data_IF_151330514833
#
_entry.id   IF_151330514833
#
_cell.length_a   1.000
_cell.length_b   1.000
_cell.length_c   1.000
_cell.angle_alpha   90.00
_cell.angle_beta   90.00
_cell.angle_gamma   90.00
#
_symmetry.space_group_name_H-M   'P 1'
#
loop_
_entity.id
_entity.type
_entity.pdbx_description
1 polymer ?
#
# COMPACT_ATOMS: atom_id res chain seq x y z
N UNK A 1 21.83 11.27 -44.16
CA UNK A 1 20.87 9.99 -44.47
C UNK A 1 20.45 9.83 -43.05
N UNK A 2 19.70 10.32 -42.49
CA UNK A 2 19.12 10.16 -41.38
C UNK A 2 18.19 9.73 -41.11
N UNK A 3 18.16 7.97 -39.66
CA UNK A 3 17.47 7.43 -39.22
C UNK A 3 16.46 8.30 -38.03
N UNK A 4 15.95 8.86 -37.90
CA UNK A 4 14.95 9.27 -36.80
C UNK A 4 14.41 8.06 -36.01
N UNK A 5 15.05 7.57 -34.94
CA UNK A 5 14.60 6.32 -34.12
C UNK A 5 13.61 7.20 -33.17
N UNK A 6 12.31 6.81 -33.92
CA UNK A 6 10.68 7.39 -33.43
C UNK A 6 10.38 6.62 -32.24
N UNK A 7 10.79 7.11 -30.96
CA UNK A 7 10.10 6.47 -29.68
C UNK A 7 8.83 6.61 -29.41
N UNK A 8 8.42 5.52 -29.92
CA UNK A 8 6.64 5.61 -29.17
C UNK A 8 6.40 5.66 -28.03
N UNK A 9 6.20 6.91 -27.33
CA UNK A 9 5.63 7.26 -25.86
C UNK A 9 4.71 6.89 -25.94
N UNK A 10 3.90 5.86 -25.28
CA UNK A 10 2.99 5.26 -24.56
C UNK A 10 2.51 5.82 -23.42
N UNK A 11 1.83 6.78 -23.51
CA UNK A 11 1.30 7.70 -22.71
C UNK A 11 0.17 7.04 -21.91
N UNK A 12 0.35 5.79 -20.83
CA UNK A 12 -0.56 5.72 -20.36
C UNK A 12 -1.46 6.78 -19.39
N UNK A 13 -2.29 7.19 -19.91
CA UNK A 13 -3.16 8.09 -19.10
C UNK A 13 -3.95 7.57 -18.19
N UNK A 14 -3.67 7.30 -17.08
CA UNK A 14 -4.36 6.70 -16.20
C UNK A 14 -5.19 7.24 -15.89
N UNK A 15 -6.21 7.69 -16.80
CA UNK A 15 -7.80 8.53 -16.13
C UNK A 15 -8.38 7.52 -14.50
N UNK A 16 -7.99 8.61 -13.72
CA UNK A 16 -8.58 8.20 -12.41
C UNK A 16 -9.48 9.20 -12.53
N UNK A 17 -10.96 8.46 -13.01
CA UNK A 17 -12.31 8.30 -13.09
C UNK A 17 -12.64 8.55 -11.77
N UNK A 18 -12.65 9.42 -10.83
CA UNK A 18 -13.39 10.20 -9.58
C UNK A 18 -15.09 9.54 -9.90
N UNK A 19 -15.44 8.50 -9.73
CA UNK A 19 -16.93 8.46 -9.42
C UNK A 19 -17.41 8.76 -8.56
N UNK A 20 -17.59 10.13 -8.43
CA UNK A 20 -18.43 10.87 -7.73
C UNK A 20 -20.19 10.51 -7.83
N UNK A 21 -20.10 9.40 -7.17
CA UNK A 21 -21.91 8.94 -7.42
C UNK A 21 -21.88 10.15 -6.31
N UNK A 22 -23.15 10.73 -7.42
CA UNK A 22 -24.33 11.87 -5.85
C UNK A 22 -24.65 10.77 -4.82
N UNK A 23 -24.67 11.22 -3.92
CA UNK A 23 -24.89 10.48 -2.89
C UNK A 23 -25.75 11.32 -2.61
N UNK A 24 -27.09 10.75 -2.62
CA UNK A 24 -28.40 11.57 -1.94
C UNK A 24 -27.80 11.47 -0.53
N UNK A 25 -28.09 12.67 0.15
CA UNK A 25 -28.30 12.61 1.28
C UNK A 25 -29.65 11.80 1.57
N UNK A 26 -29.60 10.97 2.31
CA UNK A 26 -30.73 9.95 3.44
C UNK A 26 -30.74 11.01 4.22
N UNK A 27 -31.63 11.16 4.71
CA UNK A 27 -32.26 12.54 5.88
C UNK A 27 -32.16 11.78 7.01
N UNK A 28 -31.55 10.98 7.21
CA UNK A 28 -32.19 10.16 8.97
C UNK A 28 -30.98 11.17 9.82
N UNK A 29 -31.83 11.69 10.15
CA UNK A 29 -31.54 12.54 11.48
C UNK A 29 -30.00 11.76 12.06
N UNK A 30 -28.86 12.55 11.79
CA UNK A 30 -27.33 11.06 12.84
C UNK A 30 -28.20 11.30 14.12
N UNK A 31 -28.08 9.97 14.40
CA UNK A 31 -28.26 9.22 16.15
C UNK A 31 -26.69 9.79 16.54
N UNK A 32 -26.76 10.79 17.69
CA UNK A 32 -25.16 11.11 17.88
C UNK A 32 -25.50 10.55 19.55
N UNK A 33 -26.00 9.02 19.23
CA UNK A 33 -25.76 8.16 20.37
C UNK A 33 -24.79 7.16 20.44
N UNK A 34 -23.46 8.41 19.98
CA UNK A 34 -22.12 7.45 19.83
C UNK A 34 -21.78 7.08 20.94
N UNK A 35 -22.22 5.54 21.04
CA UNK A 35 -21.11 4.65 21.90
C UNK A 35 -19.89 4.22 20.35
N UNK A 36 -18.82 4.67 20.55
CA UNK A 36 -18.29 4.35 19.57
C UNK A 36 -18.15 3.08 19.57
N UNK A 37 -18.46 1.98 18.58
CA UNK A 37 -18.18 0.80 18.05
C UNK A 37 -17.07 0.48 17.96
N UNK A 38 -16.62 0.25 19.13
CA UNK A 38 -15.20 -0.43 19.71
C UNK A 38 -15.13 -1.67 18.78
N UNK A 39 -14.26 -1.91 17.72
CA UNK A 39 -13.81 -3.19 17.46
C UNK A 39 -13.09 -3.48 18.46
N UNK A 40 -13.49 -4.04 19.07
CA UNK A 40 -12.61 -4.73 20.11
C UNK A 40 -12.50 -5.90 19.85
N UNK A 41 -13.00 -6.96 18.67
CA UNK A 41 -13.48 -7.89 18.55
C UNK A 41 -12.16 -9.23 17.44
N UNK A 42 -11.79 -7.77 16.37
CA UNK A 42 -11.03 -8.43 15.57
C UNK A 42 -9.94 -7.06 15.07
N UNK A 43 -8.72 -7.56 15.87
CA UNK A 43 -7.50 -7.29 16.01
C UNK A 43 -6.23 -6.91 15.14
N UNK A 44 -6.54 -8.29 14.42
CA UNK A 44 -5.87 -8.64 13.49
C UNK A 44 -6.24 -8.91 12.43
N UNK A 45 -5.16 -8.23 11.41
CA UNK A 45 -6.14 -8.78 9.50
C UNK A 45 -4.60 -9.01 9.23
N UNK A 46 -4.80 -10.12 8.11
CA UNK A 46 -4.02 -10.72 6.91
C UNK A 46 -4.37 -10.22 5.46
N UNK A 47 -3.99 -9.88 5.24
CA UNK A 47 -4.36 -9.24 3.29
C UNK A 47 -3.39 -9.62 2.37
N UNK A 48 -3.75 -9.60 1.07
CA UNK A 48 -2.88 -9.90 -0.12
C UNK A 48 -2.79 -8.35 -0.81
N UNK A 49 -1.67 -7.87 -0.99
CA UNK A 49 -1.05 -6.84 -1.62
C UNK A 49 -1.10 -7.24 -3.02
N UNK A 50 -1.45 -6.51 -3.82
CA UNK A 50 -1.14 -6.34 -5.31
C UNK A 50 -0.93 -4.64 -5.76
N UNK A 51 0.16 -4.62 -6.69
CA UNK A 51 0.45 -2.79 -7.13
C UNK A 51 1.79 -2.92 -8.06
N UNK A 52 2.43 -1.89 -7.91
CA UNK A 52 3.56 -2.00 -8.61
C UNK A 52 4.45 -0.87 -7.63
N UNK A 53 5.29 -1.00 -8.12
CA UNK A 53 6.18 0.18 -7.94
C UNK A 53 7.12 1.41 -9.15
N UNK A 54 7.20 2.06 -8.66
CA UNK A 54 8.52 2.98 -9.70
C UNK A 54 8.89 3.79 -9.70
N UNK A 55 10.53 3.22 -9.90
CA UNK A 55 11.79 3.71 -8.99
C UNK A 55 12.41 4.55 -10.93
N UNK A 56 13.02 5.13 -10.74
CA UNK A 56 13.92 6.52 -11.49
C UNK A 56 12.88 6.61 -13.30
N UNK A 57 12.76 5.74 -13.48
CA UNK A 57 11.67 5.16 -14.74
C UNK A 57 11.12 4.26 -15.22
N UNK A 58 11.23 3.67 -14.73
CA UNK A 58 10.60 1.99 -14.42
C UNK A 58 9.54 1.73 -13.61
N UNK A 59 8.69 1.01 -14.51
CA UNK A 59 7.64 0.71 -13.23
C UNK A 59 7.19 -1.02 -13.10
N UNK A 60 7.60 -1.59 -12.48
CA UNK A 60 7.47 -3.48 -12.16
C UNK A 60 6.29 -3.61 -11.30
N UNK A 61 5.79 -4.84 -11.61
CA UNK A 61 4.36 -5.79 -10.83
C UNK A 61 4.86 -5.74 -9.88
N UNK A 62 4.15 -6.03 -8.47
CA UNK A 62 4.59 -5.89 -6.99
C UNK A 62 3.08 -6.47 -6.61
N UNK A 63 3.56 -7.95 -5.83
CA UNK A 63 2.52 -8.76 -4.94
C UNK A 63 3.17 -8.89 -3.67
N UNK A 64 2.59 -8.93 -2.67
CA UNK A 64 2.74 -9.33 -1.43
C UNK A 64 1.97 -9.98 -0.08
N UNK A 65 2.25 -10.24 1.29
CA UNK A 65 1.55 -10.46 1.96
C UNK A 65 1.27 -9.27 2.94
N UNK A 66 0.32 -8.96 3.80
CA UNK A 66 0.30 -8.31 4.47
C UNK A 66 -0.13 -8.53 6.20
N UNK A 67 0.38 -8.76 7.25
CA UNK A 67 -0.32 -9.21 8.53
C UNK A 67 -0.42 -7.21 9.18
N UNK A 68 -1.63 -7.08 9.81
CA UNK A 68 -1.60 -5.59 10.20
C UNK A 68 -2.38 -5.92 11.71
N UNK A 69 -1.52 -5.46 12.75
CA UNK A 69 -2.38 -5.61 14.39
C UNK A 69 -2.88 -4.49 14.90
N UNK A 70 -3.66 -3.77 15.31
CA UNK A 70 -4.01 -3.19 16.05
C UNK A 70 -3.54 -3.12 17.45
N UNK A 71 -2.76 -2.73 18.36
CA UNK A 71 -2.18 -2.61 19.44
C UNK A 71 -3.34 -1.75 20.36
N UNK A 72 -3.69 -0.78 20.35
CA UNK A 72 -4.25 -0.07 21.23
C UNK A 72 -4.57 1.21 19.97
N UNK A 73 -5.62 1.69 20.36
CA UNK A 73 -6.21 3.11 19.31
C UNK A 73 -5.44 4.73 19.62
N UNK A 74 -4.68 4.88 18.69
CA UNK A 74 -4.47 4.84 17.28
C UNK A 74 -3.68 3.87 16.81
N UNK A 75 -2.68 3.48 17.97
CA UNK A 75 -1.29 2.74 17.10
C UNK A 75 -1.84 1.11 16.79
N UNK A 76 -0.70 0.85 15.78
CA UNK A 76 -0.97 -0.48 15.57
C UNK A 76 0.64 -0.47 15.16
N UNK A 77 0.18 -1.73 14.62
CA UNK A 77 1.92 -2.09 13.47
C UNK A 77 1.49 -3.56 12.22
N UNK A 78 2.67 -3.10 11.14
CA UNK A 78 1.99 -3.96 9.64
C UNK A 78 3.79 -4.67 9.86
N UNK A 79 3.79 -6.10 9.22
CA UNK A 79 4.51 -6.62 8.84
C UNK A 79 3.75 -7.26 6.97
N UNK A 80 4.79 -6.77 5.96
CA UNK A 80 4.99 -6.52 5.53
C UNK A 80 6.02 -7.75 4.50
N UNK A 81 5.95 -8.12 3.23
CA UNK A 81 6.34 -9.46 2.94
C UNK A 81 6.18 -8.81 0.85
N UNK A 82 6.60 -8.30 0.45
CA UNK A 82 6.32 -8.23 -1.00
C UNK A 82 7.12 -8.83 -1.84
N UNK A 83 7.24 -9.07 -3.62
CA UNK A 83 8.14 -9.62 -3.92
C UNK A 83 7.55 -8.86 -5.59
N UNK A 84 8.62 -8.59 -5.97
CA UNK A 84 8.68 -8.02 -7.46
C UNK A 84 9.38 -9.17 -8.52
N UNK A 85 8.77 -9.52 -8.89
CA UNK A 85 9.03 -10.94 -10.23
C UNK A 85 10.34 -10.00 -11.41
N UNK A 86 11.03 -10.61 -11.99
CA UNK A 86 11.94 -10.37 -12.87
C UNK A 86 11.25 -9.42 -14.39
N UNK A 87 11.52 -8.64 -14.35
CA UNK A 87 11.50 -7.64 -16.08
C UNK A 87 12.59 -7.20 -16.78
N UNK A 88 12.40 -7.18 -17.15
CA UNK A 88 13.52 -7.00 -18.91
C UNK A 88 14.29 -6.07 -18.11
N UNK A 89 14.18 -4.83 -16.95
CA UNK A 89 14.81 -4.24 -16.26
C UNK A 89 15.41 -4.32 -15.12
N UNK A 90 14.99 -4.87 -14.15
CA UNK A 90 14.64 -5.06 -13.09
C UNK A 90 15.01 -6.75 -12.20
N UNK A 91 15.80 -7.16 -11.58
CA UNK A 91 16.10 -8.57 -11.00
C UNK A 91 14.94 -8.76 -9.89
N UNK A 92 14.96 -10.31 -9.50
CA UNK A 92 14.14 -10.76 -8.65
C UNK A 92 14.36 -10.15 -7.61
N UNK A 93 13.30 -9.56 -6.62
CA UNK A 93 13.22 -8.37 -5.40
C UNK A 93 12.11 -9.21 -4.82
N UNK A 94 13.19 -9.22 -3.50
CA UNK A 94 11.81 -9.32 -2.61
C UNK A 94 11.78 -8.52 -1.19
N UNK A 95 10.96 -8.21 -0.80
CA UNK A 95 11.21 -7.07 0.74
C UNK A 95 10.69 -7.64 1.96
N UNK A 96 10.72 -7.18 2.74
CA UNK A 96 10.47 -7.78 4.24
C UNK A 96 10.90 -6.07 4.86
N UNK A 97 9.07 -5.42 5.51
CA UNK A 97 9.19 -4.40 5.80
C UNK A 97 8.25 -4.61 7.13
N UNK A 98 8.67 -4.07 8.47
CA UNK A 98 7.67 -4.26 9.76
C UNK A 98 7.57 -2.34 9.79
N UNK A 99 6.08 -2.17 9.96
CA UNK A 99 5.80 -0.44 9.83
C UNK A 99 5.17 -0.74 11.47
N UNK A 100 5.52 0.63 12.50
CA UNK A 100 4.47 1.28 13.21
C UNK A 100 3.65 1.89 12.42
N UNK A 101 2.35 1.64 12.75
CA UNK A 101 1.09 2.07 12.22
C UNK A 101 0.47 3.42 12.60
N UNK A 102 -0.29 4.39 12.83
CA UNK A 102 -1.03 5.41 13.32
C UNK A 102 -2.47 5.37 12.03
N UNK A 103 -3.46 4.96 13.16
CA UNK A 103 -4.68 5.18 12.52
C UNK A 103 -5.30 6.73 12.88
N UNK A 104 -5.67 7.32 11.74
CA UNK A 104 -6.17 8.53 12.11
C UNK A 104 -7.59 9.00 11.11
N UNK A 105 -8.24 9.65 11.45
CA UNK A 105 -9.89 9.63 11.11
C UNK A 105 -10.71 8.53 11.02
N UNK A 106 -10.06 7.09 11.30
CA UNK A 106 -10.85 5.62 11.22
C UNK A 106 -10.44 4.84 10.20
N UNK A 107 -10.55 5.82 9.40
CA UNK A 107 -10.17 4.85 7.56
C UNK A 107 -8.60 5.55 7.37
N UNK A 108 -8.32 6.68 7.83
CA UNK A 108 -6.37 6.79 7.12
C UNK A 108 -5.49 6.23 8.02
N UNK A 109 -4.47 5.58 7.77
CA UNK A 109 -3.28 4.85 8.20
C UNK A 109 -2.37 5.61 7.40
N UNK A 110 -1.17 6.05 8.39
CA UNK A 110 -0.50 6.39 8.19
C UNK A 110 0.41 5.19 8.85
N UNK A 111 2.32 4.62 7.39
CA UNK A 111 3.10 3.76 8.13
C UNK A 111 4.50 3.98 8.40
N UNK A 112 5.39 4.09 9.31
CA UNK A 112 6.49 4.33 9.10
C UNK A 112 7.62 3.24 9.61
N UNK A 113 8.83 2.64 8.63
CA UNK A 113 9.57 1.62 9.35
C UNK A 113 9.99 1.22 8.50
N UNK A 114 11.46 0.28 9.11
CA UNK A 114 12.69 -0.35 8.13
C UNK A 114 12.13 -1.43 7.48
N UNK A 115 12.84 -2.03 6.93
CA UNK A 115 12.63 -3.45 6.20
C UNK A 115 14.05 -3.43 5.16
N UNK A 116 13.99 -4.64 4.94
CA UNK A 116 15.16 -5.44 3.88
C UNK A 116 14.86 -5.58 2.78
N UNK A 117 15.54 -5.43 1.51
CA UNK A 117 15.82 -5.91 0.79
C UNK A 117 16.27 -6.64 0.06
N UNK A 118 16.11 -7.80 -0.54
CA UNK A 118 16.60 -8.53 -1.00
C UNK A 118 16.44 -9.37 -2.69
N UNK A 119 17.29 -8.93 -3.08
CA UNK A 119 18.06 -9.14 -4.73
C UNK A 119 18.88 -9.69 -5.05
N UNK A 120 18.19 -10.19 -6.19
CA UNK A 120 18.97 -11.84 -6.53
C UNK A 120 20.82 -10.88 -7.48
N UNK A 121 21.66 -11.77 -6.71
CA UNK A 121 23.40 -11.38 -6.58
C UNK A 121 23.37 -10.15 -6.64
N UNK A 122 23.06 -9.44 -5.93
CA UNK A 122 23.43 -8.57 -5.06
C UNK A 122 23.43 -8.36 -3.54
N UNK A 123 23.99 -7.29 -2.98
CA UNK A 123 23.98 -7.51 -1.58
C UNK A 123 22.73 -6.91 -0.79
N UNK A 124 22.34 -7.09 0.20
CA UNK A 124 20.93 -7.03 1.18
C UNK A 124 20.92 -5.32 1.55
N UNK A 125 20.37 -4.78 0.89
CA UNK A 125 20.28 -3.22 1.36
C UNK A 125 18.77 -2.78 1.90
N UNK A 126 19.29 -1.89 3.45
CA UNK A 126 18.19 -1.45 4.05
C UNK A 126 17.21 -0.13 3.47
N UNK A 127 15.47 -0.71 3.86
CA UNK A 127 15.09 0.08 3.13
C UNK A 127 14.04 0.79 4.37
N UNK A 128 14.14 2.15 4.60
CA UNK A 128 13.11 2.67 4.92
C UNK A 128 11.94 3.35 4.61
N UNK A 129 10.36 2.65 5.06
CA UNK A 129 9.26 3.36 4.24
C UNK A 129 8.08 4.15 4.53
N UNK A 130 7.94 4.90 4.10
CA UNK A 130 6.50 5.39 4.46
C UNK A 130 5.81 5.38 3.76
N UNK A 131 4.37 5.52 4.46
CA UNK A 131 3.22 4.89 3.72
C UNK A 131 1.69 5.13 4.53
N UNK A 132 0.71 5.49 3.20
CA UNK A 132 -0.31 5.92 3.65
C UNK A 132 -1.72 4.72 2.99
N UNK A 133 -2.56 4.63 3.61
CA UNK A 133 -3.60 4.16 3.15
C UNK A 133 -4.90 4.42 3.61
N UNK A 134 -5.95 4.22 2.58
CA UNK A 134 -7.52 4.32 2.88
C UNK A 134 -8.00 3.11 3.07
N UNK A 135 -8.76 2.82 4.81
CA UNK A 135 -9.07 1.78 4.72
C UNK A 135 -10.48 1.90 4.53
N UNK A 136 -10.81 0.65 4.20
CA UNK A 136 -12.80 0.44 3.36
C UNK A 136 -12.99 -0.91 3.68
N UNK A 137 -13.65 -0.85 4.45
CA UNK A 137 -14.19 -1.67 5.20
C UNK A 137 -15.91 -2.25 4.47
N UNK A 138 -16.22 -3.55 4.88
CA UNK A 138 -17.01 -4.46 3.53
C UNK A 138 -17.38 -5.64 4.92
N UNK A 139 -18.53 -5.60 5.37
CA UNK A 139 -18.96 -6.66 6.03
C UNK A 139 -19.14 -8.05 5.46
N UNK A 140 -18.60 -9.24 5.88
CA UNK A 140 -18.61 -8.93 7.83
C UNK A 140 -16.83 -8.98 8.43
N UNK A 141 -16.36 -8.98 7.24
CA UNK A 141 -14.90 -8.53 8.20
C UNK A 141 -13.40 -8.76 6.66
N UNK A 142 -14.14 -7.55 5.90
CA UNK A 142 -12.84 -7.79 4.42
C UNK A 142 -12.74 -6.49 4.56
N UNK A 143 -11.57 -6.24 4.30
CA UNK A 143 -10.72 -4.98 4.23
C UNK A 143 -10.53 -4.36 2.89
N UNK A 144 -10.75 -3.56 2.03
CA UNK A 144 -9.97 -3.35 0.93
C UNK A 144 -8.92 -1.80 1.24
N UNK A 145 -7.92 -1.71 1.42
CA UNK A 145 -6.69 -0.67 1.60
C UNK A 145 -5.92 -0.45 0.54
N UNK A 146 -6.71 0.85 -0.56
CA UNK A 146 -5.51 1.23 -1.31
C UNK A 146 -4.07 2.06 -0.63
N UNK A 147 -3.48 2.23 -1.32
CA UNK A 147 -2.24 2.76 0.02
C UNK A 147 -0.89 3.18 -1.13
N UNK A 148 -0.20 3.84 -0.87
CA UNK A 148 0.62 4.72 -1.50
C UNK A 148 1.98 4.27 -0.23
N UNK A 149 2.87 4.09 -0.84
CA UNK A 149 4.25 3.90 0.02
C UNK A 149 5.63 4.90 -0.49
N UNK A 150 6.43 5.23 0.23
CA UNK A 150 7.84 5.86 -0.72
C UNK A 150 8.88 5.02 0.46
N UNK A 151 9.46 4.17 -0.46
CA UNK A 151 10.67 3.52 0.03
C UNK A 151 12.16 4.82 -0.36
N UNK A 152 12.99 4.67 1.13
CA UNK A 152 14.17 5.15 0.90
C UNK A 152 15.20 4.12 1.11
N UNK A 153 15.67 3.75 0.29
CA UNK A 153 16.70 2.42 -0.12
C UNK A 153 18.17 3.19 0.32
N UNK A 154 18.89 2.23 0.79
CA UNK A 154 19.91 2.44 0.98
C UNK A 154 21.43 2.77 -0.24
N UNK A 155 21.97 3.68 -0.05
CA UNK A 155 22.48 4.13 -0.79
C UNK A 155 21.69 5.41 -2.01
N UNK A 156 20.78 5.92 -1.49
CA UNK A 156 19.93 6.97 -1.71
C UNK A 156 18.58 6.84 -2.85
N UNK A 157 18.80 5.72 -3.69
CA UNK A 157 17.68 5.53 -3.98
C UNK A 157 16.39 5.33 -3.19
N UNK A 158 15.28 6.24 -4.20
CA UNK A 158 13.87 5.90 -4.04
C UNK A 158 12.95 5.57 -5.00
N UNK A 159 11.68 4.66 -3.97
CA UNK A 159 10.59 3.85 -4.74
C UNK A 159 9.65 4.28 -4.50
N UNK A 160 8.51 4.85 -5.42
CA UNK A 160 7.03 4.42 -4.74
C UNK A 160 6.48 3.63 -5.10
N UNK A 161 5.85 3.01 -4.02
CA UNK A 161 4.92 1.75 -4.49
C UNK A 161 3.69 2.33 -3.98
N UNK A 162 2.49 1.98 -5.05
CA UNK A 162 0.96 2.26 -4.81
C UNK A 162 0.41 0.67 -4.84
N UNK A 163 -0.60 0.40 -4.49
CA UNK A 163 -1.59 -0.74 -5.21
C UNK A 163 -2.62 -0.85 -3.63
N UNK A 164 -3.21 -1.97 -3.68
CA UNK A 164 -4.42 -2.57 -2.78
C UNK A 164 -4.13 -3.46 -1.97
N UNK A 165 -4.41 -3.37 -0.50
CA UNK A 165 -4.56 -4.54 -0.31
C UNK A 165 -5.70 -5.07 0.65
N UNK A 166 -5.77 -6.48 -0.04
CA UNK A 166 -7.12 -7.12 0.02
C UNK A 166 -7.53 -7.97 1.21
N UNK A 167 -7.83 -7.69 3.00
CA UNK A 167 -7.30 -8.01 3.71
C UNK A 167 -8.92 -8.87 4.12
N UNK A 168 -8.86 -9.95 5.50
CA UNK A 168 -9.35 -10.68 6.28
C UNK A 168 -9.29 -10.23 7.74
N UNK A 169 -10.17 -9.52 8.59
CA UNK A 169 -10.19 -9.41 10.21
C UNK A 169 -10.45 -10.63 10.41
N UNK A 170 -9.97 -11.44 11.55
CA UNK A 170 -9.97 -12.51 12.83
C UNK A 170 -9.37 -12.11 14.13
#
# INVERSE_FOLDING_TARGET
MSVINGKKIITITLGIACLFYSIHPVNSAPDFSNKPHVREKNKNLLGVFVGGNHAQNDEAFTYGLEYHRVLFMPFGFSAVVEHTPVNVEHNNQVELIGLGTLNVFRNLTFGIGPGIRYEKDEPNRMVGRLGIGYIIHFPPDIEITPNIDLDFIEGGEKELVFGVTFGKQF
#
